data_IF_578417687698
#
_entry.id   IF_578417687698
#
_cell.length_a   1.000
_cell.length_b   1.000
_cell.length_c   1.000
_cell.angle_alpha   90.00
_cell.angle_beta   90.00
_cell.angle_gamma   90.00
#
_symmetry.space_group_name_H-M   'P 1'
#
loop_
_entity.id
_entity.type
_entity.pdbx_description
1 polymer ?
#
# COMPACT_ATOMS: atom_id res chain seq x y z
N UNK A 1 27.87 -13.71 -7.48
CA UNK A 1 28.52 -13.53 -6.67
C UNK A 1 26.78 -13.02 -6.05
N UNK A 2 26.35 -13.24 -4.58
CA UNK A 2 25.16 -13.29 -4.09
C UNK A 2 25.46 -12.10 -3.19
N UNK A 3 24.74 -11.10 -3.08
CA UNK A 3 24.80 -10.07 -2.29
C UNK A 3 23.56 -10.31 -1.54
N UNK A 4 23.64 -10.73 -0.22
CA UNK A 4 22.57 -10.88 0.72
C UNK A 4 21.72 -9.44 0.63
N UNK A 5 20.36 -9.46 0.01
CA UNK A 5 19.87 -8.48 0.24
C UNK A 5 18.73 -8.02 1.69
N UNK A 6 19.75 -8.39 2.73
CA UNK A 6 19.44 -8.45 3.98
C UNK A 6 19.71 -6.19 4.66
N UNK A 7 20.14 -5.61 3.87
CA UNK A 7 20.53 -4.43 4.34
C UNK A 7 18.98 -3.77 4.33
N UNK A 8 18.02 -4.05 2.77
CA UNK A 8 17.23 -3.19 2.58
C UNK A 8 16.19 -3.81 3.06
N UNK A 9 15.81 -4.76 3.55
CA UNK A 9 15.02 -5.28 4.78
C UNK A 9 14.82 -4.50 6.02
N UNK A 10 16.21 -4.28 7.03
CA UNK A 10 15.94 -3.78 8.10
C UNK A 10 15.24 -1.95 7.67
N UNK A 11 15.54 -1.59 6.55
CA UNK A 11 15.26 -0.04 6.10
C UNK A 11 13.71 -0.02 6.07
N UNK A 12 13.18 -1.27 5.34
CA UNK A 12 12.02 -1.40 5.29
C UNK A 12 10.81 -1.59 6.38
N UNK A 13 11.43 -2.59 7.43
CA UNK A 13 10.97 -2.93 8.57
C UNK A 13 11.02 -1.55 9.54
N UNK A 14 12.18 -0.53 9.59
CA UNK A 14 12.18 0.43 10.37
C UNK A 14 11.24 1.58 9.80
N UNK A 15 11.10 1.96 8.39
CA UNK A 15 9.71 2.30 8.03
C UNK A 15 8.44 1.73 9.07
N UNK A 16 8.48 0.49 8.36
CA UNK A 16 6.70 0.21 8.63
C UNK A 16 6.61 0.53 10.13
N UNK A 17 7.79 0.09 11.00
CA UNK A 17 7.41 0.42 12.30
C UNK A 17 7.23 2.27 12.44
N UNK A 18 8.03 2.73 12.44
CA UNK A 18 7.59 4.62 12.13
C UNK A 18 6.52 4.79 12.03
N UNK A 19 5.77 4.00 10.82
CA UNK A 19 4.67 4.34 9.92
C UNK A 19 3.71 3.97 11.37
N UNK A 20 3.75 2.40 11.58
CA UNK A 20 3.02 1.66 12.60
C UNK A 20 2.46 2.87 13.50
N UNK A 21 3.70 3.56 14.25
CA UNK A 21 3.91 4.32 15.33
C UNK A 21 3.31 5.76 15.34
N UNK A 22 3.25 6.72 14.04
CA UNK A 22 2.40 7.51 13.71
C UNK A 22 1.26 7.03 13.65
N UNK A 23 0.82 5.95 13.21
CA UNK A 23 -0.46 5.25 13.08
C UNK A 23 -1.53 5.39 14.70
N UNK A 24 -0.68 4.77 15.50
CA UNK A 24 -0.75 4.33 16.73
C UNK A 24 -1.47 5.83 17.40
N UNK A 25 -0.16 6.65 17.40
CA UNK A 25 -0.11 8.01 18.31
C UNK A 25 -1.10 8.57 17.33
N UNK A 26 -1.58 9.06 15.77
CA UNK A 26 -2.69 9.42 15.28
C UNK A 26 -3.92 8.84 15.88
N UNK A 27 -4.23 7.90 15.89
CA UNK A 27 -5.17 6.87 16.88
C UNK A 27 -5.36 7.06 18.03
N UNK A 28 -4.38 7.20 18.90
CA UNK A 28 -4.87 7.86 20.28
C UNK A 28 -5.09 9.10 20.72
N UNK A 29 -4.21 9.91 19.81
CA UNK A 29 -3.90 11.94 20.37
C UNK A 29 -4.87 12.25 19.42
N UNK A 30 -5.60 12.30 18.19
CA UNK A 30 -6.05 13.18 17.57
C UNK A 30 -7.52 12.29 17.33
N UNK A 31 -7.91 10.79 16.97
CA UNK A 31 -9.34 9.97 17.41
C UNK A 31 -9.34 9.82 18.76
N UNK A 32 -9.07 9.89 19.65
CA UNK A 32 -9.38 9.25 21.23
C UNK A 32 -9.56 7.86 21.82
N UNK A 33 -8.84 7.51 20.75
CA UNK A 33 -8.17 6.27 21.74
C UNK A 33 -8.82 4.53 21.24
N UNK A 34 -7.93 3.29 21.44
CA UNK A 34 -8.03 2.10 20.75
C UNK A 34 -9.14 1.72 22.07
N UNK A 35 -10.29 1.42 21.96
CA UNK A 35 -11.84 1.15 22.84
C UNK A 35 -12.35 -0.56 22.15
N UNK A 36 -12.30 -1.05 22.68
CA UNK A 36 -12.64 -2.42 22.21
C UNK A 36 -14.22 -2.61 22.55
N UNK A 37 -15.08 -1.35 23.02
CA UNK A 37 -16.35 -1.19 22.90
C UNK A 37 -16.76 0.43 22.63
N UNK A 38 -17.22 0.68 21.77
CA UNK A 38 -17.70 2.44 21.81
C UNK A 38 -18.81 2.16 20.78
N UNK A 39 -19.83 3.61 21.37
CA UNK A 39 -20.80 3.75 21.10
C UNK A 39 -20.99 4.20 19.13
N UNK A 40 -19.87 5.00 18.97
CA UNK A 40 -19.50 5.24 17.66
C UNK A 40 -18.78 4.76 16.70
N UNK A 41 -19.68 3.84 15.97
CA UNK A 41 -19.10 2.69 14.99
C UNK A 41 -18.52 3.31 13.41
N UNK A 42 -18.16 5.19 14.13
CA UNK A 42 -16.94 5.32 12.57
C UNK A 42 -15.54 5.32 13.35
N UNK A 43 -15.31 5.04 14.60
CA UNK A 43 -13.88 5.28 14.94
C UNK A 43 -13.16 3.85 15.21
N UNK A 44 -13.76 2.77 15.04
CA UNK A 44 -12.80 1.51 15.52
C UNK A 44 -11.84 1.29 14.45
N UNK A 45 -12.20 0.35 13.81
CA UNK A 45 -11.26 -0.01 12.87
C UNK A 45 -11.07 0.66 11.08
N UNK A 46 -10.54 1.14 10.60
CA UNK A 46 -10.47 1.30 9.52
C UNK A 46 -9.09 0.88 8.96
N UNK A 47 -7.85 0.43 9.55
CA UNK A 47 -6.70 -0.05 8.86
C UNK A 47 -6.27 -1.82 9.28
N UNK A 48 -6.63 -1.36 10.44
CA UNK A 48 -6.65 -3.12 10.96
C UNK A 48 -7.86 -4.25 11.03
N UNK A 49 -8.99 -3.68 10.63
CA UNK A 49 -10.06 -4.20 10.11
C UNK A 49 -9.77 -5.48 9.18
N UNK A 50 -9.42 -5.63 8.34
CA UNK A 50 -9.40 -6.69 7.13
C UNK A 50 -7.82 -8.14 8.59
N UNK A 51 -7.11 -7.61 9.03
CA UNK A 51 -6.87 -8.44 9.32
C UNK A 51 -7.72 -9.25 11.06
N UNK A 52 -8.51 -8.37 11.49
CA UNK A 52 -9.01 -8.84 12.69
C UNK A 52 -10.09 -9.47 12.54
N UNK A 53 -10.71 -9.44 11.01
CA UNK A 53 -12.49 -9.91 10.44
C UNK A 53 -12.08 -11.22 10.04
N UNK A 54 -10.43 -11.38 9.02
CA UNK A 54 -10.19 -12.29 8.41
C UNK A 54 -9.08 -13.31 8.84
N UNK A 55 -8.74 -12.62 9.76
CA UNK A 55 -6.96 -13.47 10.64
C UNK A 55 -7.63 -13.92 11.72
N UNK A 56 -6.93 -12.96 12.92
CA UNK A 56 -7.27 -13.10 14.67
C UNK A 56 -7.26 -12.00 15.27
N UNK A 57 -8.11 -11.95 16.38
CA UNK A 57 -9.36 -13.34 17.00
C UNK A 57 -9.59 -13.66 15.81
N UNK A 58 -10.71 -12.97 14.89
CA UNK A 58 -11.56 -13.38 13.98
C UNK A 58 -12.76 -13.24 13.82
N UNK A 59 -13.02 -12.23 12.82
CA UNK A 59 -14.98 -12.29 12.72
C UNK A 59 -15.57 -13.29 12.87
N UNK A 60 -17.16 -12.77 13.02
CA UNK A 60 -18.36 -13.85 13.47
C UNK A 60 -18.41 -14.08 11.55
N UNK A 61 -19.26 -15.43 11.56
CA UNK A 61 -19.41 -15.18 9.61
C UNK A 61 -20.03 -14.07 9.32
N UNK A 62 -21.55 -13.48 10.33
CA UNK A 62 -22.34 -12.51 9.85
C UNK A 62 -21.36 -11.36 9.40
N UNK A 63 -20.01 -10.87 9.84
CA UNK A 63 -19.29 -9.64 10.43
C UNK A 63 -18.66 -10.38 8.87
N UNK A 64 -17.86 -11.51 8.65
CA UNK A 64 -17.00 -11.95 7.86
C UNK A 64 -17.39 -11.71 6.26
N UNK A 65 -18.70 -12.54 5.81
CA UNK A 65 -20.06 -12.14 5.18
C UNK A 65 -19.97 -10.38 4.30
N UNK A 66 -20.05 -9.65 5.16
CA UNK A 66 -20.94 -8.25 5.36
C UNK A 66 -19.68 -7.01 4.57
N UNK A 67 -18.65 -8.06 5.15
CA UNK A 67 -16.81 -7.42 5.24
C UNK A 67 -16.28 -7.31 3.89
N UNK A 68 -16.69 -8.96 3.22
CA UNK A 68 -15.73 -9.38 2.18
C UNK A 68 -16.10 -8.37 1.02
N UNK A 69 -17.14 -7.88 0.42
CA UNK A 69 -17.08 -7.17 -0.68
C UNK A 69 -16.01 -5.54 -0.23
N UNK A 70 -16.88 -5.09 0.76
CA UNK A 70 -15.55 -3.74 0.81
C UNK A 70 -14.48 -4.20 1.29
N UNK A 71 -13.78 -4.98 1.70
CA UNK A 71 -12.67 -5.13 1.56
C UNK A 71 -11.78 -5.18 0.88
N UNK A 72 -12.23 -5.94 -0.60
CA UNK A 72 -11.93 -6.44 -1.51
C UNK A 72 -12.04 -5.08 -2.63
N UNK A 73 -13.18 -4.16 -2.34
CA UNK A 73 -13.08 -2.80 -3.03
C UNK A 73 -12.28 -2.06 -2.62
N UNK A 74 -11.83 -1.92 -1.29
CA UNK A 74 -10.86 -1.15 -0.50
C UNK A 74 -9.39 -1.60 -0.62
N UNK A 75 -9.29 -2.94 -0.73
CA UNK A 75 -7.52 -3.57 -1.01
C UNK A 75 -7.59 -2.94 -2.88
N UNK A 76 -8.26 -3.08 -3.48
CA UNK A 76 -8.19 -2.67 -4.69
C UNK A 76 -7.92 -1.20 -5.10
N UNK A 77 -8.20 -0.20 -4.48
CA UNK A 77 -8.26 1.10 -3.86
C UNK A 77 -6.88 1.32 -3.94
N UNK A 78 -6.83 0.81 -2.31
CA UNK A 78 -4.91 1.17 -2.06
C UNK A 78 -4.36 0.83 -3.16
N UNK A 79 -4.63 -0.36 -3.69
CA UNK A 79 -3.55 -0.75 -4.83
C UNK A 79 -3.41 0.25 -5.92
N UNK A 80 -4.23 0.40 -6.62
CA UNK A 80 -3.64 1.63 -7.68
C UNK A 80 -3.52 2.63 -7.27
N UNK A 81 -3.73 3.31 -6.03
CA UNK A 81 -3.13 4.13 -5.21
C UNK A 81 -1.54 4.03 -4.95
N UNK A 82 -1.01 2.80 -5.16
CA UNK A 82 0.33 2.31 -4.65
C UNK A 82 1.28 2.39 -6.00
N UNK A 83 0.66 1.75 -6.94
CA UNK A 83 0.68 1.92 -8.23
C UNK A 83 1.19 3.40 -8.92
N UNK A 84 -0.11 4.35 -8.38
CA UNK A 84 0.09 6.03 -9.10
C UNK A 84 0.97 6.37 -7.84
N UNK A 85 1.35 6.26 -6.43
CA UNK A 85 2.39 6.93 -5.59
C UNK A 85 4.19 6.33 -6.23
N UNK A 86 4.03 4.57 -6.54
CA UNK A 86 5.40 4.33 -7.74
C UNK A 86 5.88 5.32 -8.48
N UNK A 87 4.59 5.36 -9.65
CA UNK A 87 4.83 6.34 -10.84
C UNK A 87 5.01 7.65 -10.53
N UNK A 88 4.94 8.18 -9.14
CA UNK A 88 5.18 9.73 -8.99
C UNK A 88 6.54 9.77 -8.27
N UNK A 89 6.82 8.76 -7.81
CA UNK A 89 8.24 8.76 -7.35
C UNK A 89 9.05 8.57 -7.91
N UNK A 90 8.94 7.79 -9.45
CA UNK A 90 9.47 7.68 -10.72
C UNK A 90 9.79 8.62 -11.35
N UNK A 91 8.62 9.65 -11.08
CA UNK A 91 8.98 11.12 -11.95
C UNK A 91 9.71 11.76 -11.30
N UNK A 92 8.97 11.83 -9.92
CA UNK A 92 10.24 12.64 -8.75
C UNK A 92 11.65 12.65 -8.65
N UNK A 93 11.88 11.40 -8.41
CA UNK A 93 13.49 11.29 -8.58
C UNK A 93 13.99 11.72 -10.31
N UNK A 94 13.41 11.52 -11.81
CA UNK A 94 14.16 11.75 -12.46
C UNK A 94 13.92 13.10 -12.74
N UNK A 95 12.67 13.81 -12.81
CA UNK A 95 12.88 14.88 -12.86
C UNK A 95 13.90 15.86 -11.58
N UNK A 96 14.55 15.06 -10.38
CA UNK A 96 15.44 15.78 -9.62
C UNK A 96 16.85 15.55 -10.44
N UNK A 97 17.04 14.69 -10.91
CA UNK A 97 18.06 14.46 -11.81
C UNK A 97 17.94 15.01 -12.95
N UNK A 98 17.49 14.99 -13.44
CA UNK A 98 17.33 16.12 -14.90
C UNK A 98 17.57 17.48 -14.65
N UNK A 99 17.30 17.93 -13.40
CA UNK A 99 17.56 19.30 -12.73
C UNK A 99 18.91 19.22 -12.55
N UNK A 100 19.88 18.44 -12.00
CA UNK A 100 20.76 18.11 -11.72
C UNK A 100 21.61 17.91 -12.46
N UNK A 101 21.35 18.21 -14.00
CA UNK A 101 22.23 17.97 -14.93
C UNK A 101 21.98 16.22 -15.90
N UNK A 102 21.26 15.65 -15.93
CA UNK A 102 20.75 14.45 -16.27
C UNK A 102 20.32 14.52 -17.55
N UNK A 103 20.82 14.18 -18.75
CA UNK A 103 20.16 13.85 -20.25
C UNK A 103 18.65 13.51 -20.24
N UNK A 104 17.82 14.07 -20.49
CA UNK A 104 16.61 13.82 -20.42
C UNK A 104 16.42 12.28 -21.58
N UNK A 105 17.56 12.60 -22.18
CA UNK A 105 16.97 11.30 -23.56
C UNK A 105 18.56 10.06 -23.28
N UNK A 106 19.06 10.22 -21.66
CA UNK A 106 20.46 9.22 -21.72
C UNK A 106 19.69 8.00 -20.97
N UNK A 107 20.47 7.29 -21.50
CA UNK A 107 20.04 5.63 -20.80
C UNK A 107 20.05 5.35 -19.62
N UNK A 108 20.09 5.88 -18.48
CA UNK A 108 19.49 6.24 -17.20
C UNK A 108 18.17 6.28 -17.34
N UNK A 109 17.88 7.71 -18.08
CA UNK A 109 16.65 8.31 -17.71
C UNK A 109 15.60 6.55 -18.70
N UNK A 110 15.87 6.57 -19.93
CA UNK A 110 15.63 5.39 -19.82
C UNK A 110 15.01 4.34 -19.37
N UNK A 111 15.82 3.87 -19.00
CA UNK A 111 16.13 2.66 -17.66
C UNK A 111 14.68 2.88 -16.83
N UNK A 112 14.79 4.60 -16.29
CA UNK A 112 13.82 4.72 -15.00
C UNK A 112 12.70 4.72 -15.79
N UNK A 113 12.24 4.88 -17.04
CA UNK A 113 11.32 5.07 -18.26
C UNK A 113 10.45 3.74 -17.86
N UNK A 114 11.62 2.95 -18.73
CA UNK A 114 10.93 1.73 -19.08
C UNK A 114 10.65 0.65 -17.33
N UNK A 115 11.23 1.37 -16.44
CA UNK A 115 10.91 0.60 -14.96
C UNK A 115 9.62 1.32 -14.74
N UNK A 116 9.04 2.50 -15.04
CA UNK A 116 7.97 2.89 -14.60
C UNK A 116 6.68 2.43 -15.81
N UNK A 117 7.33 2.00 -17.06
CA UNK A 117 6.20 1.81 -17.92
C UNK A 117 5.90 -0.14 -17.39
N UNK A 118 6.67 -1.00 -16.84
CA UNK A 118 6.53 -2.23 -16.71
C UNK A 118 5.60 -2.30 -14.99
N UNK A 119 5.92 -1.54 -14.11
CA UNK A 119 5.42 -1.08 -13.05
C UNK A 119 3.49 -1.01 -13.40
N UNK A 120 3.72 -0.21 -14.21
CA UNK A 120 2.04 0.38 -14.30
C UNK A 120 1.43 -1.25 -15.46
N UNK A 121 2.24 -1.18 -16.27
CA UNK A 121 1.59 -2.87 -16.61
C UNK A 121 1.65 -4.28 -15.83
N UNK A 122 2.22 -4.03 -14.86
CA UNK A 122 2.31 -5.46 -13.83
C UNK A 122 0.88 -4.54 -13.00
N UNK A 123 0.78 -3.42 -12.75
CA UNK A 123 -0.68 -2.99 -11.98
C UNK A 123 -1.61 -3.46 -12.69
N UNK A 124 -1.77 -2.57 -13.74
CA UNK A 124 -3.15 -2.98 -14.97
C UNK A 124 -2.99 -4.84 -14.78
N UNK A 125 -2.37 -5.62 -15.12
CA UNK A 125 -2.52 -7.46 -15.22
C UNK A 125 -2.99 -7.68 -13.67
N UNK A 126 -2.22 -6.93 -12.43
CA UNK A 126 -2.98 -8.14 -11.15
C UNK A 126 -4.31 -7.41 -11.34
N UNK A 127 -4.89 -6.08 -11.72
CA UNK A 127 -5.91 -5.84 -11.54
C UNK A 127 -6.97 -6.45 -12.61
N UNK A 128 -6.43 -6.96 -13.34
CA UNK A 128 -7.42 -7.50 -14.68
C UNK A 128 -7.58 -8.86 -14.27
N UNK A 129 -6.45 -9.81 -14.11
CA UNK A 129 -6.43 -10.71 -12.77
C UNK A 129 -7.69 -11.14 -12.00
N UNK A 130 -7.50 -9.88 -10.94
CA UNK A 130 -8.38 -9.99 -9.88
C UNK A 130 -9.97 -9.14 -10.68
N UNK A 131 -10.52 -8.82 -11.22
CA UNK A 131 -11.72 -8.67 -11.78
C UNK A 131 -11.83 -10.01 -12.18
N UNK A 132 -11.54 -10.74 -13.25
CA UNK A 132 -11.80 -11.99 -13.26
C UNK A 132 -11.87 -13.02 -12.62
N UNK A 133 -11.42 -12.82 -11.59
CA UNK A 133 -11.88 -14.09 -10.37
C UNK A 133 -12.94 -13.67 -9.94
N UNK A 134 -13.38 -12.29 -10.00
CA UNK A 134 -14.53 -11.65 -8.87
C UNK A 134 -15.84 -12.01 -9.91
N UNK A 135 -15.95 -12.46 -11.17
CA UNK A 135 -16.67 -12.81 -12.33
C UNK A 135 -16.77 -14.42 -12.04
N UNK A 136 -16.20 -15.24 -11.37
CA UNK A 136 -16.27 -16.92 -11.27
C UNK A 136 -17.20 -17.20 -10.00
#
# INVERSE_FOLDING_TARGET
MGLKALPFSFGARFLALVAAIMVLVWSIHFRGGLAWEADNKNLIFNWIYGFVVFFYPGGSDAVRRDSLPWHVLFRMFVYVMAVGNACLGFLEKLTFLEVNGLAKYGSEAFRVNFTAIATVLYGVFVFLTSLSQAGA
#
